data_IF_482056832226
#
_entry.id   IF_482056832226
#
_cell.length_a   1.000
_cell.length_b   1.000
_cell.length_c   1.000
_cell.angle_alpha   90.00
_cell.angle_beta   90.00
_cell.angle_gamma   90.00
#
_symmetry.space_group_name_H-M   'P 1'
#
loop_
_entity.id
_entity.type
_entity.pdbx_description
1 polymer ?
#
# COMPACT_ATOMS: atom_id res chain seq x y z
N UNK A 1 -12.47 -9.71 8.80
CA UNK A 1 -13.89 -9.06 9.21
C UNK A 1 -13.37 -7.38 9.66
N UNK A 2 -14.26 -6.35 8.65
CA UNK A 2 -13.53 -5.14 9.17
C UNK A 2 -13.72 -5.08 10.41
N UNK A 3 -13.45 -4.85 11.83
CA UNK A 3 -14.19 -4.25 12.63
C UNK A 3 -14.30 -2.21 12.59
N UNK A 4 -15.73 -2.18 12.60
CA UNK A 4 -15.87 -0.83 12.67
C UNK A 4 -15.08 -0.46 13.87
N UNK A 5 -14.47 0.50 13.99
CA UNK A 5 -13.85 1.39 14.95
C UNK A 5 -14.99 2.94 14.97
N UNK A 6 -15.70 3.05 16.04
CA UNK A 6 -16.38 4.00 16.35
C UNK A 6 -15.69 4.98 17.47
N UNK A 7 -15.53 6.35 17.58
CA UNK A 7 -15.59 7.09 18.33
C UNK A 7 -16.30 8.36 18.04
N UNK A 8 -16.30 9.01 19.62
CA UNK A 8 -16.84 10.40 19.37
C UNK A 8 -16.07 11.47 19.47
N UNK A 9 -16.09 13.05 19.30
CA UNK A 9 -15.65 13.69 20.16
C UNK A 9 -16.42 14.99 19.65
N UNK A 10 -16.46 16.56 20.58
CA UNK A 10 -17.54 17.27 20.49
C UNK A 10 -16.64 18.52 19.89
N UNK A 11 -17.34 19.04 19.06
CA UNK A 11 -16.70 20.32 18.55
C UNK A 11 -16.93 21.42 19.56
N UNK A 12 -15.25 22.03 19.55
CA UNK A 12 -15.14 23.41 20.25
C UNK A 12 -15.88 24.62 19.93
N UNK A 13 -16.11 25.41 20.92
CA UNK A 13 -16.74 26.73 20.06
C UNK A 13 -16.17 27.34 18.94
N UNK A 14 -14.75 26.99 18.48
CA UNK A 14 -13.91 27.58 17.64
C UNK A 14 -13.64 26.48 16.90
N UNK A 15 -14.84 25.39 16.07
CA UNK A 15 -14.94 24.52 15.11
C UNK A 15 -13.93 23.15 15.38
N UNK A 16 -12.88 24.01 16.34
CA UNK A 16 -12.29 22.47 16.07
C UNK A 16 -12.02 20.98 17.07
N UNK A 17 -12.09 19.82 16.68
CA UNK A 17 -12.40 18.96 17.51
C UNK A 17 -10.98 17.88 17.15
N UNK A 18 -10.86 17.23 18.56
CA UNK A 18 -9.64 16.51 18.66
C UNK A 18 -9.71 14.81 18.09
N UNK A 19 -8.81 14.21 17.26
CA UNK A 19 -9.23 13.05 17.08
C UNK A 19 -8.76 12.17 17.93
N UNK A 20 -9.76 10.72 18.49
CA UNK A 20 -9.52 10.61 19.46
C UNK A 20 -7.89 9.65 19.53
N UNK A 21 -7.38 8.64 20.23
CA UNK A 21 -6.10 8.14 19.97
C UNK A 21 -6.23 6.68 19.25
N UNK A 22 -7.33 6.44 19.39
CA UNK A 22 -7.26 4.89 18.53
C UNK A 22 -7.90 5.01 17.26
N UNK A 23 -8.48 6.22 16.95
CA UNK A 23 -8.75 6.74 15.21
C UNK A 23 -7.26 6.93 14.48
N UNK A 24 -6.55 8.10 15.44
CA UNK A 24 -5.07 8.26 14.85
C UNK A 24 -4.24 7.13 14.80
N UNK A 25 -4.01 5.97 15.63
CA UNK A 25 -3.48 4.40 15.06
C UNK A 25 -4.17 3.69 13.96
N UNK A 26 -5.28 4.28 13.87
CA UNK A 26 -5.88 3.64 12.79
C UNK A 26 -5.67 4.29 11.63
N UNK A 27 -5.67 5.55 11.34
CA UNK A 27 -4.77 5.83 10.34
C UNK A 27 -3.63 5.98 10.30
N UNK A 28 -2.63 5.45 10.95
CA UNK A 28 -1.17 5.53 10.92
C UNK A 28 -0.87 7.15 10.70
N UNK A 29 -1.71 8.35 12.03
CA UNK A 29 -1.30 9.06 11.71
C UNK A 29 -0.70 9.86 12.95
N UNK A 30 0.54 9.94 13.33
CA UNK A 30 1.40 10.45 14.22
C UNK A 30 1.74 12.19 14.67
N UNK A 31 1.99 12.52 15.59
CA UNK A 31 1.99 13.69 16.04
C UNK A 31 2.29 14.59 14.91
N UNK A 32 2.33 15.61 14.35
CA UNK A 32 2.57 16.68 13.37
C UNK A 32 2.46 16.19 12.20
N UNK A 33 1.71 14.86 11.92
CA UNK A 33 0.98 14.35 10.84
C UNK A 33 -0.07 14.88 10.26
N UNK A 34 -0.49 14.98 8.87
CA UNK A 34 -1.13 16.20 8.37
C UNK A 34 -2.50 14.90 7.71
N UNK A 35 -3.91 15.08 8.22
CA UNK A 35 -4.88 14.87 7.67
C UNK A 35 -6.20 15.50 6.43
N UNK A 36 -6.80 14.76 5.75
CA UNK A 36 -7.34 15.69 4.75
C UNK A 36 -9.14 15.07 5.22
N UNK A 37 -9.89 16.08 5.33
CA UNK A 37 -11.52 16.09 5.38
C UNK A 37 -11.63 15.58 4.06
N UNK A 38 -12.29 14.66 3.66
CA UNK A 38 -13.17 14.75 2.34
C UNK A 38 -14.96 15.03 2.52
N UNK A 39 -15.72 15.30 1.78
CA UNK A 39 -17.13 15.60 1.78
C UNK A 39 -17.38 14.69 0.85
N UNK A 40 -18.25 13.97 0.89
CA UNK A 40 -18.96 12.96 -0.37
C UNK A 40 -20.15 13.34 -0.80
N UNK A 41 -20.77 13.09 -1.53
CA UNK A 41 -22.06 13.43 -2.09
C UNK A 41 -23.47 13.26 -1.33
N UNK A 42 -22.80 12.20 -0.36
CA UNK A 42 -23.85 12.03 0.60
C UNK A 42 -23.69 12.85 1.97
N UNK A 43 -23.14 13.89 1.37
CA UNK A 43 -22.72 14.95 2.80
C UNK A 43 -22.36 14.28 3.99
N UNK A 44 -21.48 13.15 4.11
CA UNK A 44 -20.37 12.44 5.24
C UNK A 44 -19.08 13.16 5.14
N UNK A 45 -18.58 13.05 6.20
CA UNK A 45 -17.33 13.81 6.54
C UNK A 45 -16.31 12.32 6.65
N UNK A 46 -15.68 12.47 5.65
CA UNK A 46 -14.22 11.20 5.97
C UNK A 46 -13.20 12.15 6.25
N UNK A 47 -12.24 11.31 7.24
CA UNK A 47 -10.97 11.93 7.85
C UNK A 47 -10.00 10.78 7.21
N UNK A 48 -8.93 11.29 6.23
CA UNK A 48 -7.92 10.19 5.87
C UNK A 48 -6.80 10.61 6.39
N UNK A 49 -5.57 10.10 5.86
CA UNK A 49 -4.12 10.33 6.54
C UNK A 49 -3.63 11.14 5.13
N UNK A 50 -3.26 12.24 4.99
CA UNK A 50 -2.98 13.08 3.75
C UNK A 50 -1.68 12.14 3.71
N UNK A 51 -1.37 11.99 3.00
CA UNK A 51 -0.26 11.57 1.72
C UNK A 51 0.11 12.64 1.24
N UNK A 52 1.46 13.06 1.33
CA UNK A 52 1.99 13.33 0.06
C UNK A 52 2.11 12.62 -1.01
N UNK A 53 1.79 12.71 -2.05
CA UNK A 53 1.77 12.01 -3.36
C UNK A 53 3.74 12.61 -3.34
N UNK A 54 4.64 11.29 -2.70
CA UNK A 54 5.83 10.92 -3.12
C UNK A 54 5.64 10.30 -4.55
N UNK A 55 5.75 10.90 -5.58
CA UNK A 55 6.25 10.56 -7.21
C UNK A 55 7.66 10.37 -6.87
N UNK A 56 7.87 9.02 -6.76
CA UNK A 56 9.56 8.72 -7.53
C UNK A 56 9.93 8.88 -8.90
N UNK A 57 9.99 9.34 -9.84
CA UNK A 57 10.35 10.30 -11.50
C UNK A 57 11.15 8.74 -11.57
N UNK A 58 11.70 7.90 -11.35
CA UNK A 58 12.66 7.09 -11.75
C UNK A 58 11.83 5.52 -12.08
N UNK A 59 10.46 5.79 -10.54
CA UNK A 59 9.77 4.38 -10.54
C UNK A 59 9.45 4.47 -11.63
N UNK A 60 8.32 6.15 -11.69
CA UNK A 60 7.09 6.35 -12.49
C UNK A 60 8.31 6.04 -14.34
N UNK A 61 9.00 6.65 -14.27
CA UNK A 61 9.84 6.56 -16.20
C UNK A 61 9.88 5.33 -16.21
N UNK A 62 10.43 4.09 -15.33
CA UNK A 62 10.45 2.76 -15.74
C UNK A 62 8.94 1.82 -15.82
N UNK A 63 8.38 2.26 -15.14
CA UNK A 63 7.13 1.92 -14.95
C UNK A 63 6.07 2.26 -16.18
N UNK A 64 6.08 3.67 -16.98
CA UNK A 64 6.24 4.31 -18.16
C UNK A 64 6.92 3.22 -19.58
N UNK A 65 7.55 2.94 -19.43
CA UNK A 65 8.92 2.28 -19.79
C UNK A 65 8.68 1.11 -20.56
N UNK A 66 8.50 0.26 -19.05
CA UNK A 66 7.49 -1.29 -19.16
C UNK A 66 6.00 -1.52 -19.67
N UNK A 67 5.06 -0.61 -19.68
CA UNK A 67 3.83 -0.57 -19.87
C UNK A 67 4.33 -0.47 -21.58
N UNK A 68 4.92 0.53 -22.24
CA UNK A 68 5.27 1.00 -23.35
C UNK A 68 5.63 -0.61 -24.38
N UNK A 69 6.61 -0.88 -23.41
CA UNK A 69 7.21 -2.33 -24.32
C UNK A 69 6.21 -2.90 -24.02
N UNK A 70 5.43 -3.43 -23.25
CA UNK A 70 4.11 -4.30 -23.12
C UNK A 70 3.66 -4.37 -24.10
N UNK A 71 2.96 -3.41 -24.41
CA UNK A 71 2.04 -2.89 -25.59
C UNK A 71 2.75 -3.09 -26.93
N UNK A 72 3.58 -2.45 -26.93
CA UNK A 72 4.11 -2.52 -28.06
C UNK A 72 4.64 -3.85 -29.09
N UNK A 73 4.67 -5.02 -27.48
CA UNK A 73 5.35 -6.26 -27.66
C UNK A 73 4.25 -7.51 -27.16
N UNK A 74 3.13 -7.05 -27.17
CA UNK A 74 2.39 -7.78 -26.25
C UNK A 74 1.84 -9.02 -26.99
N UNK A 75 2.44 -9.66 -27.87
CA UNK A 75 2.57 -11.18 -28.40
C UNK A 75 4.10 -11.96 -28.53
N UNK A 76 4.81 -11.09 -28.47
CA UNK A 76 6.19 -11.85 -28.43
C UNK A 76 7.58 -11.50 -27.27
N UNK A 77 7.07 -10.63 -26.31
CA UNK A 77 7.97 -10.57 -25.14
C UNK A 77 7.29 -11.13 -23.67
N UNK A 78 5.61 -11.22 -23.57
CA UNK A 78 5.11 -11.82 -22.91
C UNK A 78 4.94 -13.76 -23.32
N UNK A 79 5.75 -14.16 -23.13
CA UNK A 79 6.39 -16.02 -23.30
C UNK A 79 5.42 -15.98 -21.60
N UNK A 80 4.57 -17.39 -21.29
CA UNK A 80 4.19 -18.14 -20.69
C UNK A 80 5.53 -18.83 -19.97
N UNK A 81 5.55 -19.23 -18.98
CA UNK A 81 6.95 -19.96 -17.92
C UNK A 81 6.43 -21.24 -18.49
N UNK A 82 7.98 -22.01 -18.80
CA UNK A 82 7.77 -23.35 -19.31
C UNK A 82 7.74 -24.37 -18.63
N UNK A 83 6.74 -25.08 -18.94
CA UNK A 83 5.72 -25.88 -18.19
C UNK A 83 6.85 -26.84 -17.45
N UNK A 84 8.17 -27.13 -17.05
CA UNK A 84 9.11 -27.90 -16.57
C UNK A 84 9.32 -27.20 -15.25
N UNK A 85 9.31 -25.38 -15.37
CA UNK A 85 9.71 -24.51 -14.57
C UNK A 85 8.86 -24.82 -12.70
N UNK A 86 7.89 -25.18 -12.70
CA UNK A 86 6.96 -25.24 -11.81
C UNK A 86 8.07 -26.58 -11.02
N UNK A 87 7.79 -27.41 -11.93
CA UNK A 87 8.26 -28.97 -11.15
C UNK A 87 9.80 -28.59 -10.98
N UNK A 88 10.45 -28.02 -11.15
CA UNK A 88 12.00 -27.47 -10.76
C UNK A 88 11.31 -26.70 -9.58
N UNK A 89 10.95 -25.66 -9.73
CA UNK A 89 10.89 -24.64 -8.73
C UNK A 89 10.39 -25.42 -7.38
N UNK A 90 9.58 -26.36 -7.51
CA UNK A 90 8.82 -27.17 -6.48
C UNK A 90 10.26 -28.51 -5.67
N UNK A 91 10.62 -28.54 -6.96
CA UNK A 91 12.07 -29.80 -6.70
C UNK A 91 12.90 -28.78 -5.54
N UNK A 92 13.08 -27.93 -5.97
CA UNK A 92 14.42 -26.81 -5.40
C UNK A 92 14.13 -26.24 -3.84
N UNK A 93 12.69 -25.95 -4.26
CA UNK A 93 11.89 -25.68 -2.87
C UNK A 93 11.33 -26.05 -1.64
N UNK A 94 11.00 -27.36 -2.14
CA UNK A 94 9.43 -28.16 -1.69
C UNK A 94 9.81 -28.77 -0.34
N UNK A 95 10.75 -28.82 0.12
CA UNK A 95 11.29 -29.16 1.26
C UNK A 95 11.70 -28.03 2.26
N UNK A 96 11.19 -26.62 1.62
CA UNK A 96 11.69 -25.36 2.72
C UNK A 96 10.84 -24.89 3.71
N UNK A 97 10.91 -24.83 4.90
CA UNK A 97 9.94 -24.18 5.78
C UNK A 97 10.34 -22.80 5.98
N UNK A 98 9.34 -21.84 5.02
CA UNK A 98 9.53 -20.27 4.98
C UNK A 98 8.57 -19.49 5.73
N UNK A 99 9.04 -18.91 6.44
CA UNK A 99 8.20 -17.88 7.47
C UNK A 99 8.29 -16.80 6.14
N UNK A 100 6.84 -16.44 5.27
CA UNK A 100 6.63 -15.30 4.63
C UNK A 100 6.97 -13.81 5.31
N UNK A 101 6.66 -13.93 7.22
CA UNK A 101 6.26 -12.97 7.77
C UNK A 101 7.36 -12.76 8.80
N UNK A 102 8.20 -13.50 8.33
CA UNK A 102 9.71 -13.19 9.20
C UNK A 102 10.42 -11.73 9.08
N UNK A 103 11.33 -11.89 9.19
CA UNK A 103 12.13 -10.42 9.56
C UNK A 103 13.46 -10.71 8.70
N UNK A 104 13.62 -9.90 7.10
CA UNK A 104 14.88 -10.20 6.48
C UNK A 104 15.69 -10.03 6.96
N UNK A 105 16.71 -11.01 7.31
CA UNK A 105 18.32 -10.76 7.97
C UNK A 105 18.72 -10.86 7.11
N UNK A 106 20.69 -10.09 7.45
CA UNK A 106 21.04 -10.01 6.49
C UNK A 106 21.64 -8.74 5.18
N UNK A 107 22.71 -8.94 4.57
CA UNK A 107 23.14 -7.38 4.24
C UNK A 107 22.02 -7.86 2.19
N UNK A 108 21.06 -6.88 2.77
CA UNK A 108 20.66 -6.09 1.02
C UNK A 108 21.54 -5.85 0.08
N UNK A 109 22.07 -5.76 -0.54
CA UNK A 109 22.91 -4.98 -1.59
C UNK A 109 21.58 -3.92 -2.21
N UNK A 110 22.20 -2.87 -1.87
CA UNK A 110 20.90 -1.72 -1.99
C UNK A 110 21.85 -0.89 -3.57
#
# INVERSE_FOLDING_TARGET
>A
MVDLLKAESTITAKGQTTIPKSVRKALGVDYGGRIAFVVDDQRRVHVEKATEETSDPVVERFLEFLEKDMLDHSRSRLVNLPASLPDRVAALVGNMDVDLDDEIEGDVAL
#
